data_IF_905764787705
#
_entry.id   IF_905764787705
#
_cell.length_a   1.000
_cell.length_b   1.000
_cell.length_c   1.000
_cell.angle_alpha   90.00
_cell.angle_beta   90.00
_cell.angle_gamma   90.00
#
_symmetry.space_group_name_H-M   'P 1'
#
loop_
_entity.id
_entity.type
_entity.pdbx_description
1 polymer ?
#
# COMPACT_ATOMS: atom_id res chain seq x y z
N UNK A 1 -10.72 -5.68 -3.20
CA UNK A 1 -9.83 -4.77 -2.96
C UNK A 1 -8.87 -4.62 -1.62
N UNK A 2 -7.45 -4.79 -1.46
CA UNK A 2 -7.11 -4.87 -0.77
C UNK A 2 -6.14 -3.04 -0.35
N UNK A 3 -6.31 -2.56 0.13
CA UNK A 3 -6.06 -1.46 0.63
C UNK A 3 -4.25 -1.56 1.23
N UNK A 4 -3.13 -2.00 0.99
CA UNK A 4 -1.83 -2.09 1.69
C UNK A 4 -1.46 -0.69 1.20
N UNK A 5 -1.90 0.60 2.58
CA UNK A 5 -1.38 1.80 2.99
C UNK A 5 0.67 1.42 2.75
N UNK A 6 1.52 0.84 2.48
CA UNK A 6 2.98 1.12 2.59
C UNK A 6 2.85 2.35 2.71
N UNK A 7 3.46 2.83 3.53
CA UNK A 7 4.05 4.13 3.69
C UNK A 7 5.38 3.43 4.20
N UNK A 8 6.19 3.75 3.20
CA UNK A 8 7.85 4.23 3.13
C UNK A 8 8.64 4.94 3.36
N UNK A 9 8.45 5.54 4.59
CA UNK A 9 9.32 6.37 5.47
C UNK A 9 10.91 6.26 5.26
N UNK A 10 11.23 6.09 4.21
CA UNK A 10 12.69 6.41 3.79
C UNK A 10 13.63 7.44 4.87
N UNK A 11 14.09 6.55 5.86
CA UNK A 11 15.21 6.71 7.05
C UNK A 11 16.35 6.75 6.07
N UNK A 12 16.93 8.08 5.87
CA UNK A 12 18.51 8.46 5.13
C UNK A 12 19.48 8.18 6.64
N UNK A 13 19.30 7.31 6.94
CA UNK A 13 20.75 7.02 7.84
C UNK A 13 21.54 6.38 7.08
N UNK A 14 22.78 7.14 6.99
CA UNK A 14 23.92 7.04 6.11
C UNK A 14 24.36 7.41 4.89
N UNK A 15 25.53 8.29 4.41
CA UNK A 15 25.92 8.54 3.41
C UNK A 15 26.54 7.35 3.05
N UNK A 16 25.78 6.69 2.26
CA UNK A 16 26.32 5.77 1.06
C UNK A 16 24.69 5.49 0.16
N UNK A 17 24.80 6.09 -0.67
CA UNK A 17 24.13 5.83 -1.64
C UNK A 17 24.63 5.14 -2.64
N UNK A 18 24.39 3.86 -2.75
CA UNK A 18 24.76 2.57 -3.44
C UNK A 18 23.63 3.14 -4.61
N UNK A 19 24.09 4.05 -5.98
CA UNK A 19 23.56 4.05 -6.81
C UNK A 19 22.63 2.40 -7.32
N UNK A 20 21.75 2.49 -7.11
CA UNK A 20 20.96 1.75 -8.40
C UNK A 20 20.33 2.33 -8.84
N UNK A 21 20.89 1.86 -10.64
CA UNK A 21 20.49 2.67 -11.58
C UNK A 21 18.73 2.58 -11.27
N UNK A 22 18.32 3.77 -10.86
CA UNK A 22 16.92 4.40 -10.86
C UNK A 22 16.16 3.67 -12.11
N UNK A 23 15.03 2.54 -11.76
CA UNK A 23 14.18 2.40 -13.05
C UNK A 23 13.92 3.26 -13.98
N UNK A 24 13.38 3.56 -14.94
CA UNK A 24 13.15 4.51 -15.66
C UNK A 24 11.34 4.35 -15.49
N UNK A 25 10.89 5.31 -14.80
CA UNK A 25 10.10 5.26 -13.99
C UNK A 25 8.91 5.39 -15.25
N UNK A 26 8.37 4.17 -15.56
CA UNK A 26 6.99 4.06 -16.64
C UNK A 26 6.08 4.63 -16.12
N UNK A 27 5.44 5.40 -17.22
CA UNK A 27 4.13 5.87 -16.71
C UNK A 27 2.75 5.05 -17.41
N UNK A 28 1.67 4.76 -16.81
CA UNK A 28 0.59 4.13 -17.47
C UNK A 28 -0.79 4.80 -17.22
N UNK A 29 -1.35 5.43 -18.65
CA UNK A 29 -2.49 6.18 -18.51
C UNK A 29 -3.20 5.23 -18.44
N UNK A 30 -4.31 5.14 -17.34
CA UNK A 30 -5.41 4.81 -17.72
C UNK A 30 -6.49 4.67 -18.42
N UNK A 31 -6.92 5.93 -18.72
CA UNK A 31 -7.25 6.81 -19.62
C UNK A 31 -7.93 6.04 -20.99
N UNK A 32 -6.31 5.54 -21.54
CA UNK A 32 -5.88 5.71 -22.70
C UNK A 32 -6.01 3.72 -22.84
N UNK A 33 -6.16 2.97 -22.08
CA UNK A 33 -6.59 1.20 -21.98
C UNK A 33 -7.68 1.22 -22.50
N UNK A 34 -8.66 2.02 -21.55
CA UNK A 34 -9.96 1.85 -21.98
C UNK A 34 -10.67 1.76 -23.37
N UNK A 35 -10.11 3.19 -24.74
CA UNK A 35 -10.22 3.68 -25.04
C UNK A 35 -9.81 3.18 -26.91
N UNK A 36 -8.72 1.79 -26.43
CA UNK A 36 -8.42 1.12 -27.34
C UNK A 36 -9.06 -0.19 -28.04
N UNK A 37 -9.02 -0.82 -28.77
CA UNK A 37 -10.09 -1.98 -29.34
C UNK A 37 -8.47 -3.24 -28.77
N UNK A 38 -7.29 -2.91 -29.35
CA UNK A 38 -6.86 -3.64 -29.25
C UNK A 38 -5.58 -3.37 -28.32
N UNK A 39 -6.36 -4.47 -26.88
CA UNK A 39 -5.86 -4.19 -25.61
C UNK A 39 -4.56 -5.32 -25.61
N UNK A 40 -4.27 -6.47 -26.53
CA UNK A 40 -3.61 -7.81 -26.25
C UNK A 40 -2.38 -7.35 -26.21
N UNK A 41 -1.63 -6.02 -26.66
CA UNK A 41 0.22 -6.40 -27.00
C UNK A 41 0.36 -5.30 -25.79
N UNK A 42 -0.78 -3.99 -25.81
CA UNK A 42 -0.21 -3.67 -24.16
C UNK A 42 -0.38 -3.97 -22.91
N UNK A 43 -1.61 -4.97 -22.94
CA UNK A 43 -1.70 -6.01 -21.55
C UNK A 43 -0.42 -6.62 -21.47
N UNK A 44 0.18 -7.65 -22.41
CA UNK A 44 0.82 -8.49 -22.57
C UNK A 44 2.45 -7.50 -21.88
N UNK A 45 2.55 -5.82 -22.35
CA UNK A 45 3.60 -5.35 -22.19
C UNK A 45 3.47 -4.60 -20.50
N UNK A 46 2.09 -4.65 -19.86
CA UNK A 46 1.94 -4.14 -18.58
C UNK A 46 2.18 -5.11 -17.54
N UNK A 47 1.68 -6.51 -17.62
CA UNK A 47 2.47 -7.35 -17.25
C UNK A 47 3.10 -7.90 -16.71
N UNK A 48 4.33 -7.73 -17.63
CA UNK A 48 5.71 -8.07 -17.44
C UNK A 48 6.54 -7.22 -16.81
N UNK A 49 5.95 -5.69 -16.64
CA UNK A 49 6.89 -4.57 -15.99
C UNK A 49 6.09 -3.49 -15.09
N UNK A 50 7.04 -2.75 -14.21
CA UNK A 50 6.19 -2.42 -13.32
C UNK A 50 5.94 -1.02 -13.59
N UNK A 51 4.57 -0.17 -13.18
CA UNK A 51 3.92 1.00 -13.90
C UNK A 51 3.46 1.98 -12.87
N UNK A 52 3.85 2.97 -12.84
CA UNK A 52 2.78 4.33 -12.01
C UNK A 52 1.33 4.42 -12.91
N UNK A 53 0.65 4.31 -12.39
CA UNK A 53 -0.63 4.61 -13.07
C UNK A 53 -1.37 5.87 -12.66
N UNK A 54 -1.93 6.80 -13.69
CA UNK A 54 -2.18 8.36 -14.10
C UNK A 54 -3.29 8.00 -14.60
N UNK A 55 -3.77 9.39 -14.59
CA UNK A 55 -5.61 9.27 -14.70
C UNK A 55 -6.09 8.03 -14.61
N UNK A 56 -6.55 7.94 -13.41
CA UNK A 56 -7.07 6.59 -13.04
C UNK A 56 -8.95 6.51 -12.54
N UNK A 57 -8.92 7.75 -12.87
CA UNK A 57 -10.22 8.83 -12.22
C UNK A 57 -10.38 8.56 -10.98
N UNK A 58 -9.86 8.76 -10.44
CA UNK A 58 -9.78 8.69 -8.45
C UNK A 58 -9.72 10.09 -8.28
N UNK A 59 -11.02 10.43 -7.55
CA UNK A 59 -10.75 12.13 -7.07
C UNK A 59 -9.43 12.57 -6.55
N UNK A 60 -9.08 13.29 -6.56
CA UNK A 60 -7.84 13.77 -6.24
C UNK A 60 -8.03 14.22 -4.59
N UNK A 61 -9.32 15.00 -4.09
CA UNK A 61 -9.76 14.94 -3.01
C UNK A 61 -9.92 14.00 -1.96
N UNK A 62 -10.00 12.40 -2.35
CA UNK A 62 -10.31 11.46 -1.71
C UNK A 62 -9.58 10.71 -1.58
N UNK A 63 -7.82 10.65 -2.64
CA UNK A 63 -6.58 10.44 -2.17
C UNK A 63 -5.85 10.79 -0.87
N UNK A 64 -6.54 12.65 -1.05
CA UNK A 64 -5.95 13.55 0.06
C UNK A 64 -6.23 13.17 1.71
N UNK A 65 -7.71 13.21 1.44
CA UNK A 65 -8.33 12.25 2.33
C UNK A 65 -8.20 11.06 3.19
N UNK A 66 -7.63 10.01 2.13
CA UNK A 66 -6.95 9.01 2.73
C UNK A 66 -5.57 9.27 3.45
N UNK A 67 -5.01 10.17 2.60
CA UNK A 67 -3.27 10.76 3.36
C UNK A 67 -3.08 11.08 4.61
N UNK A 68 -4.65 11.72 4.62
CA UNK A 68 -4.83 12.58 5.99
C UNK A 68 -5.33 11.91 7.18
N UNK A 69 -6.38 10.59 6.93
CA UNK A 69 -6.83 9.75 7.86
C UNK A 69 -5.68 8.50 8.25
N UNK A 70 -5.10 8.70 7.03
CA UNK A 70 -3.68 7.81 7.49
C UNK A 70 -2.55 8.20 8.59
N UNK A 71 -2.69 9.47 8.42
CA UNK A 71 -1.32 10.08 9.04
C UNK A 71 -2.28 10.24 10.65
N UNK A 72 -3.25 10.86 10.72
CA UNK A 72 -3.81 10.73 11.98
C UNK A 72 -3.91 9.32 12.72
N UNK A 73 -4.68 8.35 12.23
CA UNK A 73 -4.46 7.27 12.76
C UNK A 73 -2.76 6.80 13.26
N UNK A 74 -1.99 6.91 12.51
CA UNK A 74 -0.33 6.81 12.75
C UNK A 74 -0.01 7.61 14.04
N UNK A 75 -0.69 8.85 13.99
CA UNK A 75 -0.60 10.06 15.02
C UNK A 75 -0.59 9.73 16.40
N UNK A 76 -2.11 8.89 16.46
CA UNK A 76 -2.53 8.31 18.06
C UNK A 76 -1.31 7.75 18.45
N UNK A 77 -1.77 7.40 19.78
CA UNK A 77 -1.50 7.13 21.25
C UNK A 77 -0.87 5.39 20.84
N UNK A 78 -0.36 4.88 20.96
CA UNK A 78 0.09 3.23 21.13
C UNK A 78 -1.17 2.43 21.71
N UNK A 79 -1.67 2.99 22.93
CA UNK A 79 -2.83 2.47 23.46
C UNK A 79 -4.02 2.13 22.25
N UNK A 80 -4.62 3.73 21.82
CA UNK A 80 -5.67 4.12 20.59
C UNK A 80 -5.05 2.78 19.34
N UNK A 81 -4.06 2.79 19.35
CA UNK A 81 -3.53 2.08 18.19
C UNK A 81 -4.09 0.42 18.48
N UNK A 82 -3.56 0.04 19.50
CA UNK A 82 -3.51 -1.20 20.14
C UNK A 82 -5.37 -1.84 19.97
N UNK A 83 -6.33 -0.82 20.09
CA UNK A 83 -7.77 -1.14 19.68
C UNK A 83 -7.77 -1.44 18.46
N UNK A 84 -7.10 -1.61 17.51
CA UNK A 84 -7.37 -1.62 16.31
C UNK A 84 -6.36 -3.08 15.75
N UNK A 85 -5.73 -3.40 16.94
CA UNK A 85 -4.44 -4.39 16.72
C UNK A 85 -4.84 -6.00 16.33
N UNK A 86 -3.77 -6.19 15.73
CA UNK A 86 -4.83 -7.64 15.08
C UNK A 86 -4.47 -8.92 15.94
N UNK A 87 -5.46 -9.74 15.93
CA UNK A 87 -5.70 -10.69 16.90
C UNK A 87 -4.50 -12.04 15.97
N UNK A 88 -4.49 -12.72 17.00
CA UNK A 88 -3.11 -13.89 16.96
C UNK A 88 -2.94 -14.65 15.37
N UNK A 89 -4.66 -14.88 15.42
CA UNK A 89 -4.79 -15.57 13.80
C UNK A 89 -4.84 -14.69 12.75
N UNK A 90 -5.48 -13.72 13.07
CA UNK A 90 -5.45 -12.62 11.88
C UNK A 90 -4.89 -11.89 11.61
N UNK A 91 -5.02 -11.69 9.89
CA UNK A 91 -4.16 -11.16 8.81
C UNK A 91 -4.43 -9.49 9.34
N UNK A 92 -6.39 -8.95 9.64
CA UNK A 92 -6.59 -8.00 9.74
C UNK A 92 -5.96 -7.11 11.26
N UNK A 93 -5.76 -5.91 11.23
CA UNK A 93 -5.28 -5.24 12.29
C UNK A 93 -4.16 -4.54 12.07
N UNK A 94 -3.70 -3.68 13.58
CA UNK A 94 -2.66 -3.05 13.52
C UNK A 94 -1.49 -3.43 13.67
N UNK A 95 -0.04 -3.77 13.42
CA UNK A 95 0.95 -4.09 13.66
C UNK A 95 2.17 -4.69 12.76
N UNK A 96 3.15 -5.38 12.60
CA UNK A 96 4.40 -5.39 12.41
C UNK A 96 3.78 -6.99 11.69
N UNK A 97 4.61 -7.07 10.38
CA UNK A 97 4.43 -8.58 10.00
C UNK A 97 4.84 -9.80 11.29
N UNK A 98 4.32 -11.18 11.08
CA UNK A 98 4.26 -12.33 11.83
C UNK A 98 4.80 -12.64 11.58
N UNK A 99 6.33 -12.58 12.82
CA UNK A 99 7.49 -13.31 13.01
C UNK A 99 7.06 -15.19 12.79
N UNK A 100 7.60 -15.36 11.99
CA UNK A 100 7.85 -16.80 12.05
C UNK A 100 8.81 -18.17 12.26
N UNK A 101 10.01 -16.99 12.12
CA UNK A 101 10.96 -17.93 12.53
C UNK A 101 12.30 -17.07 13.30
N UNK A 102 13.30 -17.66 13.94
CA UNK A 102 14.68 -16.41 14.87
C UNK A 102 15.13 -15.57 14.18
N UNK A 103 15.58 -16.14 13.13
CA UNK A 103 16.35 -15.58 11.87
C UNK A 103 15.51 -14.43 10.71
N UNK A 104 13.90 -14.42 10.95
CA UNK A 104 13.46 -13.56 10.29
C UNK A 104 13.89 -11.98 10.03
N UNK A 105 14.58 -11.61 8.93
CA UNK A 105 14.53 -10.10 8.61
C UNK A 105 12.73 -9.75 8.94
N UNK A 106 12.99 -8.43 9.70
CA UNK A 106 12.23 -7.67 9.95
C UNK A 106 12.04 -6.43 9.28
N UNK A 107 11.24 -6.39 8.86
CA UNK A 107 11.17 -4.61 7.97
C UNK A 107 10.67 -3.95 9.01
N UNK A 108 11.41 -2.13 8.79
CA UNK A 108 11.21 -1.58 9.94
C UNK A 108 10.10 -0.91 9.24
N UNK A 109 8.45 -0.93 9.66
CA UNK A 109 7.30 -0.54 9.33
C UNK A 109 6.26 -0.64 10.61
N UNK A 110 5.33 0.10 10.29
CA UNK A 110 4.16 0.37 10.85
C UNK A 110 2.49 0.08 10.08
N UNK A 111 2.16 -0.92 10.30
CA UNK A 111 1.22 -1.40 8.93
C UNK A 111 -0.40 -1.28 10.07
N UNK A 112 -1.17 -1.29 9.13
CA UNK A 112 -2.73 -1.42 9.51
C UNK A 112 -3.60 -2.15 8.24
N UNK A 113 -4.01 -3.22 8.33
CA UNK A 113 -4.27 -4.04 7.48
C UNK A 113 -5.50 -4.21 7.13
N UNK A 114 -6.50 -3.86 6.15
CA UNK A 114 -7.93 -3.71 6.04
C UNK A 114 -8.64 -4.70 5.12
N UNK A 115 -9.53 -5.22 5.47
CA UNK A 115 -10.48 -6.09 4.84
C UNK A 115 -11.88 -5.13 4.02
N UNK A 116 -12.01 -4.41 3.28
CA UNK A 116 -12.83 -3.53 2.40
C UNK A 116 -13.48 -3.60 1.63
N UNK A 117 -13.55 -5.06 1.38
CA UNK A 117 -14.53 -5.62 0.57
C UNK A 117 -14.04 -7.43 0.54
N UNK A 118 -15.71 -7.95 0.50
CA UNK A 118 -16.84 -7.51 0.37
C UNK A 118 -17.36 -6.86 1.57
N UNK A 119 -18.63 -5.84 1.77
CA UNK A 119 -18.91 -5.50 2.90
C UNK A 119 -18.61 -5.75 4.26
N UNK A 120 -19.85 -7.18 3.85
CA UNK A 120 -20.41 -8.61 4.78
C UNK A 120 -18.93 -9.22 5.34
N UNK A 121 -18.02 -9.31 5.23
CA UNK A 121 -16.83 -9.73 5.66
C UNK A 121 -16.32 -8.96 6.42
N UNK A 122 -16.20 -7.28 6.01
CA UNK A 122 -15.75 -6.27 7.39
C UNK A 122 -15.84 -6.85 8.65
N UNK A 123 -14.45 -6.70 9.56
CA UNK A 123 -14.49 -7.17 10.47
C UNK A 123 -14.46 -5.73 11.59
N UNK A 124 -13.93 -4.77 11.17
CA UNK A 124 -13.37 -3.57 11.58
C UNK A 124 -15.01 -3.13 11.13
N UNK A 125 -15.60 -2.31 12.45
CA UNK A 125 -16.67 -1.99 12.74
C UNK A 125 -16.58 -0.26 13.11
N UNK A 126 -16.85 0.62 12.15
CA UNK A 126 -16.59 2.30 12.57
C UNK A 126 -17.58 2.57 13.02
#
# INVERSE_FOLDING_TARGET
>A
MLVTAIFMSKLVVGNTVTGERLSVRRFLDVSRICSQADVLPTVLTVLNQFWQAISSGIEEPLIDEVRKVSRQLFDLSMEEKQNYGRAPDDTEGHGNDMVLSENQTLDWTDRLYLLVHPEDERKLKI
#
